data_IF_561469734506
#
_entry.id   IF_561469734506
#
_cell.length_a   1.000
_cell.length_b   1.000
_cell.length_c   1.000
_cell.angle_alpha   90.00
_cell.angle_beta   90.00
_cell.angle_gamma   90.00
#
_symmetry.space_group_name_H-M   'P 1'
#
loop_
_entity.id
_entity.type
_entity.pdbx_description
1 polymer ?
#
# COMPACT_ATOMS: atom_id res chain seq x y z
N UNK A 1 -5.21 11.42 -52.56
CA UNK A 1 -4.39 11.56 -52.89
C UNK A 1 -4.83 12.88 -54.24
N UNK A 2 -3.92 14.28 -54.57
CA UNK A 2 -4.45 15.04 -55.09
C UNK A 2 -4.53 16.27 -54.25
N UNK A 3 -5.79 15.73 -53.67
CA UNK A 3 -6.49 16.62 -52.48
C UNK A 3 -5.93 17.06 -51.22
N UNK A 4 -4.68 15.69 -50.97
CA UNK A 4 -3.86 15.73 -49.41
C UNK A 4 -2.51 16.39 -49.29
N UNK A 5 -1.99 16.77 -50.36
CA UNK A 5 -0.83 17.75 -51.01
C UNK A 5 -0.77 19.34 -51.04
N UNK A 6 -2.50 19.38 -50.98
CA UNK A 6 -2.48 21.57 -51.19
C UNK A 6 -1.78 21.94 -49.65
N UNK A 7 -0.81 22.32 -49.34
CA UNK A 7 -1.02 23.15 -48.26
C UNK A 7 -2.44 24.11 -47.86
N UNK A 8 -2.36 24.30 -46.76
CA UNK A 8 -3.85 25.08 -46.31
C UNK A 8 -5.01 23.85 -45.55
N UNK A 9 -5.37 23.13 -47.32
CA UNK A 9 -6.77 22.07 -46.73
C UNK A 9 -5.93 20.60 -47.23
N UNK A 10 -5.60 19.93 -47.72
CA UNK A 10 -4.88 18.71 -47.42
C UNK A 10 -5.49 18.06 -46.38
N UNK A 11 -4.60 18.51 -45.19
CA UNK A 11 -5.23 18.51 -43.19
C UNK A 11 -6.34 17.39 -43.88
N UNK A 12 -7.50 18.17 -44.00
CA UNK A 12 -8.76 17.44 -43.96
C UNK A 12 -9.08 16.39 -44.72
N UNK A 13 -8.09 15.88 -45.53
CA UNK A 13 -8.70 14.70 -46.80
C UNK A 13 -7.08 13.56 -46.06
N UNK A 14 -6.61 13.58 -44.55
CA UNK A 14 -5.21 12.52 -44.52
C UNK A 14 -5.74 12.50 -42.91
N UNK A 15 -6.11 10.56 -42.73
CA UNK A 15 -5.82 10.51 -41.73
C UNK A 15 -4.44 10.17 -41.11
N UNK A 16 -3.95 11.12 -39.85
CA UNK A 16 -2.39 10.61 -39.56
C UNK A 16 -2.97 10.64 -37.89
N UNK A 17 -2.38 8.93 -37.70
CA UNK A 17 -2.43 8.74 -36.33
C UNK A 17 -0.66 8.57 -35.85
N UNK A 18 -0.26 9.23 -34.35
CA UNK A 18 0.94 9.47 -33.79
C UNK A 18 0.77 8.76 -32.59
N UNK A 19 1.74 7.14 -32.55
CA UNK A 19 1.90 6.93 -30.93
C UNK A 19 2.65 6.98 -30.68
N UNK A 20 3.50 7.58 -29.95
CA UNK A 20 4.29 7.87 -28.80
C UNK A 20 4.27 7.24 -27.18
N UNK A 21 4.83 5.72 -26.92
CA UNK A 21 4.83 5.56 -25.79
C UNK A 21 6.08 5.43 -24.88
N UNK A 22 5.72 5.88 -23.47
CA UNK A 22 7.79 5.94 -23.10
C UNK A 22 7.10 4.91 -21.98
N UNK A 23 7.78 4.70 -21.36
CA UNK A 23 7.99 3.08 -19.88
C UNK A 23 9.02 3.26 -18.85
N UNK A 24 9.42 3.33 -18.09
CA UNK A 24 10.22 3.29 -17.74
C UNK A 24 10.16 2.50 -16.24
N UNK A 25 10.99 1.47 -15.73
CA UNK A 25 10.80 0.78 -14.71
C UNK A 25 12.16 0.37 -14.01
N UNK A 26 12.39 0.94 -12.78
CA UNK A 26 13.24 0.81 -11.89
C UNK A 26 12.67 0.09 -10.46
N UNK A 27 13.91 -0.80 -10.28
CA UNK A 27 14.06 -1.93 -9.04
C UNK A 27 14.76 -1.36 -7.96
N UNK A 28 14.66 -1.06 -7.18
CA UNK A 28 15.55 -0.52 -6.28
C UNK A 28 15.63 -1.67 -4.74
N UNK A 29 17.12 -2.15 -4.01
CA UNK A 29 17.11 -2.80 -2.96
C UNK A 29 18.14 -1.64 -2.15
N UNK A 30 17.79 -2.04 -0.75
CA UNK A 30 18.16 -1.28 0.35
C UNK A 30 18.12 -2.19 1.58
N UNK A 31 19.97 -3.17 1.43
CA UNK A 31 20.12 -3.93 2.74
C UNK A 31 20.64 -3.09 3.97
N UNK A 32 20.22 -4.01 4.56
CA UNK A 32 20.61 -3.21 6.14
C UNK A 32 21.08 -4.81 7.06
N UNK A 33 21.87 -4.89 7.74
CA UNK A 33 22.30 -5.71 8.58
C UNK A 33 22.62 -5.45 9.78
N UNK A 34 21.46 -6.16 10.69
CA UNK A 34 20.80 -6.12 12.01
C UNK A 34 21.81 -7.15 12.97
N UNK A 35 23.20 -6.49 13.18
CA UNK A 35 24.20 -7.12 14.25
C UNK A 35 23.93 -7.60 15.61
N UNK A 36 23.27 -6.96 16.15
CA UNK A 36 22.67 -7.22 17.69
C UNK A 36 20.93 -6.97 17.73
N UNK A 37 20.62 -7.63 19.48
CA UNK A 37 19.49 -7.76 19.56
C UNK A 37 18.57 -5.80 19.64
N UNK A 38 19.45 -5.11 19.95
CA UNK A 38 19.12 -4.16 20.25
C UNK A 38 18.54 -2.82 18.83
N UNK A 39 19.58 -3.40 17.75
CA UNK A 39 19.41 -2.72 16.21
C UNK A 39 18.15 -3.54 15.75
N UNK A 40 17.68 -4.95 15.65
CA UNK A 40 16.90 -6.05 15.18
C UNK A 40 15.31 -5.43 16.23
N UNK A 41 15.49 -5.27 17.27
CA UNK A 41 14.39 -4.30 18.23
C UNK A 41 13.86 -3.01 17.70
N UNK A 42 15.05 -2.03 17.68
CA UNK A 42 14.82 -0.67 17.42
C UNK A 42 14.06 -1.07 15.49
N UNK A 43 14.76 -1.87 14.54
CA UNK A 43 14.16 -1.56 13.19
C UNK A 43 12.52 -2.30 13.40
N UNK A 44 12.52 -3.15 14.59
CA UNK A 44 10.88 -3.56 14.08
C UNK A 44 10.24 -3.15 14.96
N UNK A 45 10.43 -2.40 16.01
CA UNK A 45 9.41 -1.54 17.06
C UNK A 45 8.98 -0.24 15.91
N UNK A 46 9.84 0.47 14.94
CA UNK A 46 9.57 1.81 14.29
C UNK A 46 8.90 1.35 13.24
N UNK A 47 8.46 0.36 12.89
CA UNK A 47 7.91 -0.44 12.20
C UNK A 47 6.38 -0.72 12.28
N UNK A 48 6.46 -1.30 13.64
CA UNK A 48 5.10 -1.77 14.50
C UNK A 48 4.45 -0.20 15.04
N UNK A 49 4.91 0.31 15.06
CA UNK A 49 4.63 2.00 15.87
C UNK A 49 3.99 2.12 14.37
N UNK A 50 4.26 2.74 13.43
CA UNK A 50 4.20 3.05 12.42
C UNK A 50 3.33 2.39 11.92
N UNK A 51 3.20 0.89 11.77
CA UNK A 51 1.18 0.62 10.76
C UNK A 51 0.37 0.38 12.25
N UNK A 52 0.82 0.78 13.52
CA UNK A 52 -0.22 0.42 14.64
C UNK A 52 -0.52 2.05 15.04
N UNK A 53 0.12 3.09 14.48
CA UNK A 53 -0.33 4.54 14.43
C UNK A 53 -1.31 4.60 13.14
N UNK A 54 -0.76 4.28 12.17
CA UNK A 54 -1.90 3.90 10.82
C UNK A 54 -3.31 3.46 10.86
N UNK A 55 -3.04 2.51 11.95
CA UNK A 55 -4.32 2.10 12.41
C UNK A 55 -5.43 2.47 13.13
N UNK A 56 -4.64 3.24 14.35
CA UNK A 56 -5.80 3.97 14.80
C UNK A 56 -6.05 4.95 14.40
N UNK A 57 -5.13 5.66 13.32
CA UNK A 57 -5.99 7.20 12.68
C UNK A 57 -7.33 6.68 12.07
N UNK A 58 -7.13 5.41 11.17
CA UNK A 58 -8.08 4.47 10.44
C UNK A 58 -9.57 3.99 11.32
N UNK A 59 -8.69 4.12 12.58
CA UNK A 59 -10.25 3.49 13.55
C UNK A 59 -11.05 4.70 14.06
N UNK A 60 -10.25 5.96 14.12
CA UNK A 60 -10.59 7.06 14.73
C UNK A 60 -11.58 7.96 13.13
N UNK A 61 -11.37 7.38 12.05
CA UNK A 61 -11.98 7.45 10.80
C UNK A 61 -13.37 6.91 10.53
N UNK A 62 -12.98 5.87 11.25
CA UNK A 62 -13.98 4.81 11.23
C UNK A 62 -14.48 3.67 10.05
N UNK A 63 -15.10 3.17 9.79
CA UNK A 63 -16.40 2.43 8.56
C UNK A 63 -17.12 3.54 8.08
N UNK A 64 -17.52 3.45 6.65
CA UNK A 64 -18.88 4.55 6.18
C UNK A 64 -19.93 3.67 6.26
N UNK A 65 -19.88 2.29 6.27
CA UNK A 65 -20.75 1.58 6.06
C UNK A 65 -20.92 0.61 7.89
N UNK A 66 -20.24 0.93 8.59
CA UNK A 66 -19.95 0.02 9.70
C UNK A 66 -19.53 1.31 11.07
N UNK A 67 -20.14 2.03 11.38
CA UNK A 67 -19.42 3.32 12.12
C UNK A 67 -19.34 2.47 13.51
N UNK A 68 -19.87 1.72 13.71
CA UNK A 68 -19.90 1.01 15.30
C UNK A 68 -19.24 -0.38 15.47
N UNK A 69 -18.48 -0.68 14.26
CA UNK A 69 -17.57 -1.77 14.56
C UNK A 69 -15.92 -1.32 14.76
N UNK A 70 -15.44 -1.98 15.70
CA UNK A 70 -14.42 -1.73 16.20
C UNK A 70 -13.36 -2.78 15.56
N UNK A 71 -12.36 -1.71 14.91
CA UNK A 71 -11.41 -2.07 13.61
C UNK A 71 -10.05 -2.93 14.69
N UNK A 72 -9.68 -4.20 13.74
CA UNK A 72 -8.53 -4.56 14.55
C UNK A 72 -6.96 -4.00 14.38
N UNK A 73 -6.76 -3.07 15.59
CA UNK A 73 -6.05 -2.34 15.89
C UNK A 73 -4.65 -3.32 16.56
N UNK A 74 -3.49 -2.69 16.16
CA UNK A 74 -2.40 -3.72 17.15
C UNK A 74 -2.21 -3.57 18.07
N UNK A 75 -2.01 -4.50 18.48
CA UNK A 75 -1.90 -4.21 20.32
C UNK A 75 -0.70 -3.38 20.49
N UNK A 76 -0.45 -2.62 21.48
CA UNK A 76 0.76 -1.82 22.56
C UNK A 76 1.86 -2.87 22.68
N UNK A 77 2.72 -2.81 22.58
CA UNK A 77 3.78 -4.19 22.89
C UNK A 77 3.87 -4.69 23.84
N UNK A 78 3.32 -3.77 25.25
CA UNK A 78 3.31 -4.46 26.27
C UNK A 78 2.31 -4.51 26.75
N UNK A 79 1.41 -4.80 25.83
CA UNK A 79 -0.03 -5.10 26.45
C UNK A 79 -0.25 -6.60 25.93
N UNK A 80 -1.49 -7.52 26.09
CA UNK A 80 -1.63 -8.75 26.31
C UNK A 80 -2.99 -8.69 24.51
N UNK A 81 -2.46 -9.82 24.34
CA UNK A 81 -3.48 -10.17 23.07
C UNK A 81 -4.95 -9.48 23.22
N UNK A 82 -5.55 -9.00 22.56
CA UNK A 82 -7.37 -9.38 22.99
C UNK A 82 -7.64 -10.53 22.97
N UNK A 83 -8.84 -10.91 24.00
CA UNK A 83 -9.39 -11.91 24.37
C UNK A 83 -9.57 -12.59 23.11
N UNK A 84 -10.45 -12.13 22.02
CA UNK A 84 -10.94 -12.38 20.73
C UNK A 84 -9.91 -13.33 20.13
N UNK A 85 -8.54 -12.39 19.92
CA UNK A 85 -7.45 -12.48 18.91
C UNK A 85 -6.93 -14.10 20.11
N UNK A 86 -6.92 -14.05 20.89
CA UNK A 86 -6.41 -15.04 22.21
C UNK A 86 -7.67 -16.39 21.69
N UNK A 87 -8.54 -16.42 21.57
CA UNK A 87 -9.40 -17.24 21.52
C UNK A 87 -9.62 -18.03 19.91
N UNK A 88 -9.10 -17.26 18.73
CA UNK A 88 -8.78 -17.68 17.67
C UNK A 88 -7.56 -18.69 17.38
N UNK A 89 -6.68 -17.77 17.84
CA UNK A 89 -5.14 -18.71 18.83
C UNK A 89 -5.32 -19.75 18.66
N UNK A 90 -5.74 -20.19 20.23
CA UNK A 90 -6.52 -21.24 20.63
C UNK A 90 -7.20 -22.42 20.18
N UNK A 91 -8.37 -21.85 19.13
CA UNK A 91 -8.97 -22.88 18.43
C UNK A 91 -8.22 -23.42 17.20
N UNK A 92 -7.35 -22.43 16.65
CA UNK A 92 -6.46 -23.22 15.48
C UNK A 92 -5.58 -23.96 15.95
N UNK A 93 -5.30 -24.38 16.81
CA UNK A 93 -4.00 -24.99 17.56
C UNK A 93 -4.48 -26.47 18.26
N UNK A 94 -5.89 -26.33 17.92
CA UNK A 94 -7.00 -27.74 18.53
C UNK A 94 -7.17 -28.75 17.51
N UNK A 95 -6.52 -28.46 16.27
CA UNK A 95 -6.60 -29.59 14.71
C UNK A 95 -4.96 -30.36 14.52
#
# INVERSE_FOLDING_TARGET
>A
PLLGDIPLIGNLFKSTADKKEKRNLMVFIRPTILRDGMAADGVSQRKYNYMRAEQIYRDEQGLSLMPHTAQPVLPAQNQALPPEVRAFLNAGRTR
#
